data_IF_325459530089
#
_entry.id   IF_325459530089
#
_cell.length_a   1.000
_cell.length_b   1.000
_cell.length_c   1.000
_cell.angle_alpha   90.00
_cell.angle_beta   90.00
_cell.angle_gamma   90.00
#
_symmetry.space_group_name_H-M   'P 1'
#
loop_
_entity.id
_entity.type
_entity.pdbx_description
1 polymer ?
#
# COMPACT_ATOMS: atom_id res chain seq x y z
N UNK A 1 8.65 -1.61 7.50
CA UNK A 1 8.95 -1.85 6.20
C UNK A 1 8.98 -0.31 5.64
N UNK A 2 9.18 0.14 4.28
CA UNK A 2 9.38 1.07 4.04
C UNK A 2 8.50 1.14 2.49
N UNK A 3 8.05 1.99 1.73
CA UNK A 3 7.04 1.93 0.92
C UNK A 3 7.66 1.16 -0.35
N UNK A 4 8.86 0.79 -0.66
CA UNK A 4 9.77 0.90 -1.66
C UNK A 4 9.30 -0.99 -1.53
N UNK A 5 10.08 -1.67 0.15
CA UNK A 5 10.02 -3.14 0.33
C UNK A 5 8.53 -3.02 0.34
N UNK A 6 7.75 -2.47 0.69
CA UNK A 6 6.04 -2.81 -0.13
C UNK A 6 5.24 -2.76 -1.07
N UNK A 7 6.22 -1.89 -2.10
CA UNK A 7 5.96 -2.26 -3.06
C UNK A 7 6.35 -3.38 -4.13
N UNK A 8 7.66 -3.80 -3.46
CA UNK A 8 8.37 -4.77 -4.19
C UNK A 8 7.69 -6.08 -3.58
N UNK A 9 7.25 -6.51 -2.26
CA UNK A 9 6.66 -7.34 -2.07
C UNK A 9 5.29 -7.52 -2.74
N UNK A 10 4.89 -6.49 -3.05
CA UNK A 10 3.21 -6.61 -3.77
C UNK A 10 3.77 -7.28 -5.46
N UNK A 11 5.16 -6.39 -5.95
CA UNK A 11 5.62 -7.36 -6.83
C UNK A 11 6.15 -8.90 -7.18
N UNK A 12 6.36 -8.76 -6.19
CA UNK A 12 6.97 -10.64 -5.80
C UNK A 12 5.63 -11.78 -5.78
N UNK A 13 4.05 -11.44 -5.20
CA UNK A 13 3.49 -12.09 -4.92
C UNK A 13 2.47 -11.98 -5.76
N UNK A 14 2.57 -10.76 -7.06
CA UNK A 14 1.90 -10.98 -8.39
C UNK A 14 0.20 -11.03 -7.87
N UNK A 15 -0.34 -10.56 -6.95
CA UNK A 15 -1.78 -10.17 -6.92
C UNK A 15 -2.57 -9.23 -7.55
N UNK A 16 -3.38 -9.58 -7.49
CA UNK A 16 -4.48 -8.33 -8.45
C UNK A 16 -4.64 -7.28 -7.67
N UNK A 17 -5.12 -7.17 -6.00
CA UNK A 17 -5.30 -6.28 -5.78
C UNK A 17 -4.76 -6.60 -4.11
N UNK A 18 -4.47 -5.41 -3.78
CA UNK A 18 -4.19 -5.20 -2.08
C UNK A 18 -4.29 -4.11 -1.38
N UNK A 19 -4.47 -4.34 -0.05
CA UNK A 19 -5.49 -2.97 0.49
C UNK A 19 -4.17 -2.63 1.34
N UNK A 20 -3.70 -1.17 1.65
CA UNK A 20 -2.20 -0.85 2.60
C UNK A 20 -3.13 -0.47 3.64
N UNK A 21 -2.51 -1.02 5.04
CA UNK A 21 -3.79 -1.07 6.22
C UNK A 21 -2.43 -0.38 6.88
N UNK A 22 -2.52 1.12 7.32
CA UNK A 22 -1.87 1.53 8.52
C UNK A 22 -2.81 2.78 8.54
N UNK A 23 -3.17 2.70 10.31
CA UNK A 23 -3.49 3.31 10.43
C UNK A 23 -3.53 4.54 11.74
N UNK A 24 -3.96 5.84 12.22
CA UNK A 24 -3.15 6.58 13.59
C UNK A 24 -1.44 6.92 13.27
N UNK A 25 -0.95 6.33 12.86
CA UNK A 25 0.64 6.85 12.14
C UNK A 25 0.67 7.09 13.37
N UNK A 26 1.06 6.29 14.08
CA UNK A 26 1.94 6.55 15.73
C UNK A 26 3.33 6.42 15.45
N UNK A 27 4.07 6.77 14.55
CA UNK A 27 5.78 8.12 14.21
C UNK A 27 6.55 6.10 14.08
N UNK A 28 5.91 5.07 14.43
CA UNK A 28 6.62 3.65 14.14
C UNK A 28 6.77 3.40 12.53
N UNK A 29 6.24 3.32 12.04
CA UNK A 29 6.64 3.54 10.39
C UNK A 29 7.55 4.33 9.59
N UNK A 30 8.37 3.25 8.74
CA UNK A 30 9.71 3.84 7.91
C UNK A 30 9.86 4.83 7.30
N UNK A 31 7.99 5.07 6.63
CA UNK A 31 8.17 5.67 5.82
C UNK A 31 6.51 6.65 5.48
N UNK A 32 6.30 7.62 5.12
CA UNK A 32 4.90 8.24 4.88
C UNK A 32 4.29 7.19 4.09
N UNK A 33 2.77 7.03 4.31
CA UNK A 33 1.85 6.59 3.11
C UNK A 33 1.88 6.71 2.05
N UNK A 34 2.33 8.02 1.43
CA UNK A 34 2.63 8.81 0.07
C UNK A 34 3.27 7.91 -0.82
N UNK A 35 4.60 7.68 -0.02
CA UNK A 35 6.19 7.32 -0.84
C UNK A 35 5.67 5.49 -0.83
N UNK A 36 5.03 4.82 -0.39
CA UNK A 36 4.26 3.34 -0.90
C UNK A 36 3.14 3.80 -2.00
N UNK A 37 2.43 4.82 -2.56
CA UNK A 37 1.90 4.86 -3.52
C UNK A 37 2.02 5.49 -4.74
N UNK A 38 3.45 6.39 -4.11
CA UNK A 38 4.42 6.62 -5.62
C UNK A 38 5.40 6.05 -5.76
N UNK A 39 5.78 4.91 -5.52
CA UNK A 39 6.46 3.54 -5.57
C UNK A 39 5.58 2.00 -6.52
N UNK A 40 4.30 2.27 -5.86
CA UNK A 40 3.29 1.75 -6.92
C UNK A 40 2.78 1.83 -7.91
N UNK A 41 2.64 3.74 -8.28
CA UNK A 41 2.42 4.31 -9.66
C UNK A 41 3.51 4.09 -10.65
N UNK A 42 4.89 4.41 -9.74
CA UNK A 42 6.06 3.84 -10.57
C UNK A 42 6.43 2.73 -11.15
N UNK A 43 6.19 1.74 -11.06
CA UNK A 43 6.17 0.24 -11.16
C UNK A 43 4.70 0.16 -11.79
N UNK A 44 3.71 0.66 -12.57
CA UNK A 44 1.85 0.28 -12.85
C UNK A 44 1.47 -0.63 -12.02
N UNK A 45 1.76 -0.55 -11.10
CA UNK A 45 0.84 -1.28 -9.99
C UNK A 45 -0.17 -0.11 -9.64
N UNK A 46 -0.49 0.86 -9.49
CA UNK A 46 -1.22 1.82 -9.00
C UNK A 46 -2.73 1.14 -8.64
N UNK A 47 -3.10 0.85 -10.04
CA UNK A 47 -4.69 0.52 -9.97
C UNK A 47 -4.96 -0.96 -8.95
N UNK A 48 -3.80 -1.44 -8.34
CA UNK A 48 -4.04 -2.70 -7.75
C UNK A 48 -4.34 -2.27 -5.89
N UNK A 49 -4.00 -0.96 -6.17
CA UNK A 49 -4.48 -0.43 -4.83
C UNK A 49 -5.84 0.05 -4.24
N UNK A 50 -5.95 -0.85 -3.26
CA UNK A 50 -7.71 -0.54 -2.66
C UNK A 50 -7.37 0.50 -1.16
N UNK A 51 -7.63 1.51 -1.74
CA UNK A 51 -7.61 2.57 -0.26
C UNK A 51 -8.91 2.57 0.71
N UNK A 52 -8.64 2.19 1.75
CA UNK A 52 -10.07 2.31 2.78
C UNK A 52 -9.55 3.36 3.62
N UNK A 53 -11.07 3.81 4.02
CA UNK A 53 -10.66 4.88 5.69
C UNK A 53 -10.85 3.82 6.78
N UNK A 54 -11.00 4.51 7.96
CA UNK A 54 -10.85 3.75 9.70
C UNK A 54 -12.35 3.29 9.27
N UNK A 55 -12.64 1.97 9.61
CA UNK A 55 -13.86 1.76 10.06
C UNK A 55 -14.73 1.19 8.72
N UNK A 56 -13.98 1.31 7.62
CA UNK A 56 -14.48 0.92 6.15
C UNK A 56 -14.33 -0.62 6.16
N UNK A 57 -15.51 -0.92 4.84
CA UNK A 57 -15.17 -2.47 5.06
C UNK A 57 -15.24 -3.09 2.70
N UNK A 58 -14.56 -3.75 2.33
CA UNK A 58 -14.57 -3.74 1.07
C UNK A 58 -15.24 -5.26 0.78
N UNK A 59 -15.31 -5.69 -0.33
CA UNK A 59 -15.25 -7.48 -0.52
C UNK A 59 -14.72 -6.94 -2.17
N UNK A 60 -13.77 -8.09 -2.48
CA UNK A 60 -12.68 -8.16 -3.72
C UNK A 60 -13.38 -9.51 -4.39
#
# INVERSE_FOLDING_TARGET
>A
MDGRQGAELVAKLALPKMIPVRFDDYGVFASPPADFVAEMRRRGMGDRIVELDRGAATTL
#
